data_IF_592211241968
#
_entry.id   IF_592211241968
#
_cell.length_a   1.000
_cell.length_b   1.000
_cell.length_c   1.000
_cell.angle_alpha   90.00
_cell.angle_beta   90.00
_cell.angle_gamma   90.00
#
_symmetry.space_group_name_H-M   'P 1'
#
loop_
_entity.id
_entity.type
_entity.pdbx_description
1 polymer ?
#
# COMPACT_ATOMS: atom_id res chain seq x y z
N UNK A 1 -21.37 -24.89 -10.50
CA UNK A 1 -20.92 -24.86 -9.61
C UNK A 1 -21.06 -23.81 -8.61
N UNK A 2 -21.57 -23.37 -7.57
CA UNK A 2 -22.15 -22.97 -6.79
C UNK A 2 -20.95 -22.38 -5.58
N UNK A 3 -20.34 -21.28 -5.88
CA UNK A 3 -18.81 -20.98 -5.39
C UNK A 3 -19.80 -20.41 -3.67
N UNK A 4 -19.62 -21.34 -3.09
CA UNK A 4 -20.26 -20.80 -1.91
C UNK A 4 -18.61 -20.27 -1.04
N UNK A 5 -18.29 -19.08 -1.13
CA UNK A 5 -17.18 -18.40 -0.44
C UNK A 5 -17.02 -18.91 0.64
N UNK A 6 -16.74 -19.86 1.12
CA UNK A 6 -16.23 -20.05 2.70
C UNK A 6 -15.20 -19.54 3.34
N UNK A 7 -15.81 -18.17 3.70
CA UNK A 7 -14.62 -17.43 4.11
C UNK A 7 -13.82 -17.85 5.75
N UNK A 8 -14.34 -19.34 6.09
CA UNK A 8 -13.65 -19.82 7.14
C UNK A 8 -12.88 -20.76 6.74
N UNK A 9 -13.44 -21.05 5.72
CA UNK A 9 -12.44 -22.71 5.11
C UNK A 9 -10.92 -21.75 4.55
N UNK A 10 -11.09 -20.78 3.82
CA UNK A 10 -9.66 -19.69 3.85
C UNK A 10 -9.17 -19.32 4.70
N UNK A 11 -10.03 -18.75 5.85
CA UNK A 11 -8.74 -18.21 7.16
C UNK A 11 -8.80 -19.74 7.69
N UNK A 12 -8.83 -20.79 7.61
CA UNK A 12 -8.46 -21.96 8.35
C UNK A 12 -7.21 -22.17 7.15
N UNK A 13 -7.23 -22.00 6.01
CA UNK A 13 -6.27 -22.37 5.44
C UNK A 13 -4.85 -21.96 5.73
N UNK A 14 -5.18 -20.29 5.64
CA UNK A 14 -4.24 -19.67 5.93
C UNK A 14 -3.65 -20.03 7.10
N UNK A 15 -4.51 -20.10 8.00
CA UNK A 15 -3.44 -21.09 9.32
C UNK A 15 -2.95 -21.94 9.32
N UNK A 16 -3.43 -23.42 8.63
CA UNK A 16 -2.63 -24.00 8.42
C UNK A 16 -1.03 -23.75 7.17
N UNK A 17 -0.75 -22.94 6.29
CA UNK A 17 0.08 -23.03 5.47
C UNK A 17 0.22 -21.36 5.17
N UNK A 18 1.17 -20.91 6.21
CA UNK A 18 1.60 -19.83 6.29
C UNK A 18 2.17 -18.68 5.31
N UNK A 19 2.97 -20.34 4.47
CA UNK A 19 3.40 -19.69 3.02
C UNK A 19 2.86 -18.99 2.01
N UNK A 20 1.64 -19.60 1.90
CA UNK A 20 0.31 -19.05 1.25
C UNK A 20 0.57 -17.42 1.28
N UNK A 21 0.33 -17.19 2.63
CA UNK A 21 0.35 -15.76 2.94
C UNK A 21 2.02 -14.95 2.41
N UNK A 22 2.87 -15.50 2.31
CA UNK A 22 3.98 -14.86 1.72
C UNK A 22 4.33 -14.80 0.55
N UNK A 23 3.90 -16.24 -0.28
CA UNK A 23 3.49 -16.14 -1.75
C UNK A 23 2.43 -15.25 -1.71
N UNK A 24 1.33 -14.80 -1.12
CA UNK A 24 0.47 -13.35 -1.29
C UNK A 24 1.02 -12.04 -1.23
N UNK A 25 2.17 -11.73 -0.14
CA UNK A 25 2.81 -10.79 -0.25
C UNK A 25 3.54 -10.55 -0.79
N UNK A 26 4.06 -11.73 -1.74
CA UNK A 26 5.53 -11.52 -3.02
C UNK A 26 4.91 -11.29 -4.02
N UNK A 27 3.36 -12.22 -4.76
CA UNK A 27 2.66 -11.51 -5.76
C UNK A 27 1.87 -10.66 -6.03
N UNK A 28 1.61 -9.82 -5.93
CA UNK A 28 1.19 -8.46 -5.74
C UNK A 28 -0.42 -8.01 -6.77
N UNK A 29 -1.47 -8.87 -6.96
CA UNK A 29 -2.58 -8.08 -7.41
C UNK A 29 -3.29 -7.57 -6.11
N UNK A 30 -3.70 -7.88 -4.87
CA UNK A 30 -3.91 -7.18 -3.82
C UNK A 30 -3.19 -5.69 -3.58
N UNK A 31 -1.81 -5.49 -4.07
CA UNK A 31 -1.38 -4.00 -3.13
C UNK A 31 -1.57 -3.09 -4.70
N UNK A 32 -1.58 -3.44 -5.76
CA UNK A 32 -2.27 -2.58 -6.72
C UNK A 32 -3.84 -2.14 -6.54
N UNK A 33 -4.15 -2.93 -5.94
CA UNK A 33 -6.03 -2.23 -5.64
C UNK A 33 -6.22 -1.66 -4.33
N UNK A 34 -5.09 -1.99 -3.25
CA UNK A 34 -4.96 -1.44 -2.30
C UNK A 34 -4.53 0.19 -2.52
N UNK A 35 -3.54 0.20 -3.61
CA UNK A 35 -3.08 1.59 -4.13
C UNK A 35 -3.69 2.36 -4.51
N UNK A 36 -5.08 2.03 -5.61
CA UNK A 36 -6.29 2.69 -5.23
C UNK A 36 -6.81 3.33 -4.51
N UNK A 37 -7.17 2.77 -3.26
CA UNK A 37 -8.00 3.24 -2.17
C UNK A 37 -7.39 4.68 -1.47
N UNK A 38 -5.71 5.20 -1.18
CA UNK A 38 -5.39 6.55 -0.70
C UNK A 38 -5.46 7.13 -1.92
N UNK A 39 -5.36 6.61 -3.21
CA UNK A 39 -5.50 7.86 -4.64
C UNK A 39 -7.06 8.45 -4.52
N UNK A 40 -7.87 7.33 -4.12
CA UNK A 40 -9.18 7.77 -4.53
C UNK A 40 -9.62 8.37 -3.01
N UNK A 41 -9.04 8.06 -1.72
CA UNK A 41 -9.61 9.08 -0.44
C UNK A 41 -9.16 10.40 -1.30
N UNK A 42 -8.08 10.86 -1.16
CA UNK A 42 -7.12 12.09 -1.96
C UNK A 42 -7.69 12.95 -2.57
N UNK A 43 -7.99 11.92 -3.81
CA UNK A 43 -9.21 12.59 -4.47
C UNK A 43 -10.28 13.31 -4.26
N UNK A 44 -11.10 12.44 -3.53
CA UNK A 44 -12.41 12.58 -3.08
C UNK A 44 -12.25 14.10 -2.03
N UNK A 45 -10.92 14.16 -1.42
CA UNK A 45 -10.76 15.65 -0.43
C UNK A 45 -10.18 16.81 -1.01
N UNK A 46 -10.18 16.38 -2.35
CA UNK A 46 -10.06 17.61 -3.56
C UNK A 46 -8.16 18.17 -3.58
N UNK A 47 -7.60 17.26 -2.66
CA UNK A 47 -5.90 17.34 -2.80
C UNK A 47 -5.76 17.21 -4.29
N UNK A 48 -6.01 16.41 -4.77
CA UNK A 48 -5.44 15.36 -6.21
C UNK A 48 -6.28 16.01 -6.99
N UNK A 49 -5.57 16.20 -8.67
CA UNK A 49 -6.44 16.54 -9.85
C UNK A 49 -5.61 15.35 -10.80
N UNK A 50 -6.55 14.04 -11.28
CA UNK A 50 -6.20 13.63 -11.69
C UNK A 50 -5.38 13.72 -13.11
N UNK A 51 -6.28 14.68 -13.37
CA UNK A 51 -5.25 15.36 -14.87
C UNK A 51 -4.20 16.54 -15.03
N UNK A 52 -3.65 16.66 -13.86
CA UNK A 52 -2.66 17.79 -13.64
C UNK A 52 -1.50 17.23 -12.94
N UNK A 53 -1.71 16.56 -11.76
CA UNK A 53 -1.03 15.88 -10.65
C UNK A 53 -0.40 14.89 -10.92
N UNK A 54 -0.29 14.20 -12.25
CA UNK A 54 -0.43 12.53 -11.86
C UNK A 54 1.38 12.64 -11.83
N UNK A 55 2.10 13.44 -12.26
CA UNK A 55 3.54 12.94 -12.38
C UNK A 55 4.16 12.64 -10.72
N UNK A 56 4.25 13.46 -9.72
CA UNK A 56 5.14 13.50 -9.18
C UNK A 56 4.47 13.67 -7.94
N UNK A 57 2.73 13.54 -7.71
CA UNK A 57 1.54 12.97 -6.56
C UNK A 57 1.92 11.82 -6.80
N UNK A 58 1.42 10.88 -8.07
CA UNK A 58 1.76 9.52 -8.65
C UNK A 58 3.05 9.00 -8.17
N UNK A 59 3.97 9.41 -8.60
CA UNK A 59 5.40 9.00 -8.23
C UNK A 59 5.91 8.20 -6.61
N UNK A 60 5.58 9.49 -5.59
CA UNK A 60 5.30 9.70 -4.22
C UNK A 60 4.51 8.87 -3.94
N UNK A 61 3.52 8.60 -4.08
CA UNK A 61 2.55 7.59 -3.56
C UNK A 61 3.08 5.99 -4.05
N UNK A 62 3.42 5.77 -5.72
CA UNK A 62 3.91 4.57 -5.93
C UNK A 62 5.21 4.26 -5.11
N UNK A 63 5.88 5.49 -5.03
CA UNK A 63 7.05 5.10 -3.93
C UNK A 63 7.09 4.20 -2.31
N UNK A 64 6.22 5.07 -1.93
CA UNK A 64 5.50 4.30 -0.58
C UNK A 64 5.34 3.36 -0.55
N UNK A 65 4.49 3.28 -1.22
CA UNK A 65 3.60 1.69 -1.49
C UNK A 65 4.86 0.78 -2.09
N UNK A 66 6.04 0.82 -2.59
CA UNK A 66 6.89 -0.09 -3.19
C UNK A 66 7.65 -0.44 -1.45
N UNK A 67 8.03 0.80 -1.21
CA UNK A 67 8.35 0.87 0.56
C UNK A 67 7.67 -0.18 1.13
N UNK A 68 6.32 0.33 0.99
CA UNK A 68 5.64 -0.63 2.14
C UNK A 68 5.47 -2.41 1.73
N UNK A 69 5.13 -2.50 0.48
CA UNK A 69 5.19 -3.64 -0.11
C UNK A 69 6.74 -4.50 0.53
N UNK A 70 7.75 -3.84 0.20
CA UNK A 70 9.08 -4.48 0.27
C UNK A 70 8.87 -4.93 1.76
N UNK A 71 8.76 -3.81 2.69
CA UNK A 71 8.86 -4.14 4.24
C UNK A 71 7.58 -5.42 4.68
N UNK A 72 6.25 -5.09 4.02
CA UNK A 72 5.25 -5.96 4.16
C UNK A 72 5.54 -7.81 3.70
N UNK A 73 6.16 -7.84 2.46
CA UNK A 73 6.94 -9.14 2.43
C UNK A 73 7.99 -8.95 2.99
N UNK A 74 9.18 -8.58 3.17
CA UNK A 74 10.31 -9.34 4.02
C UNK A 74 9.68 -9.23 5.70
N UNK A 75 8.60 -8.49 5.97
CA UNK A 75 7.99 -8.94 7.63
C UNK A 75 7.20 -10.53 7.18
N UNK A 76 6.28 -10.51 6.79
CA UNK A 76 5.82 -11.72 6.43
C UNK A 76 7.01 -13.01 6.54
N UNK A 77 8.10 -12.92 5.36
CA UNK A 77 9.20 -14.06 5.76
C UNK A 77 9.60 -13.99 7.29
N UNK A 78 9.47 -12.78 7.45
CA UNK A 78 10.19 -13.43 9.08
C UNK A 78 9.16 -13.80 10.09
N UNK A 79 8.01 -13.81 10.20
CA UNK A 79 6.95 -13.76 10.84
C UNK A 79 6.73 -15.43 10.92
N UNK A 80 6.98 -15.96 9.41
CA UNK A 80 6.71 -17.38 9.22
C UNK A 80 7.87 -17.94 9.90
N UNK A 81 9.26 -17.54 9.74
CA UNK A 81 10.23 -18.41 10.62
C UNK A 81 10.48 -18.66 11.60
N UNK A 82 9.66 -17.59 12.32
CA UNK A 82 9.26 -16.68 13.99
C UNK A 82 8.26 -18.24 13.89
N UNK A 83 7.82 -18.89 13.27
CA UNK A 83 6.54 -19.83 13.42
C UNK A 83 5.20 -18.76 13.74
N UNK A 84 5.05 -17.87 13.77
CA UNK A 84 4.04 -16.99 14.16
C UNK A 84 2.97 -17.59 13.26
N UNK A 85 1.74 -17.85 13.93
CA UNK A 85 0.56 -18.10 13.30
C UNK A 85 0.04 -17.31 12.10
N UNK A 86 -0.54 -17.94 10.92
CA UNK A 86 -0.91 -17.31 9.71
C UNK A 86 -1.77 -16.00 9.69
N UNK A 87 -2.93 -16.64 10.75
CA UNK A 87 -3.78 -15.67 11.27
C UNK A 87 -3.35 -14.20 11.89
N UNK A 88 -2.19 -14.36 12.68
CA UNK A 88 -1.85 -13.31 13.28
C UNK A 88 -1.01 -12.35 12.42
N UNK A 89 -0.15 -13.36 11.57
CA UNK A 89 0.74 -12.30 10.32
C UNK A 89 -0.40 -12.13 9.66
N UNK A 90 -1.48 -12.05 8.74
CA UNK A 90 -2.34 -11.39 8.49
C UNK A 90 -2.82 -10.07 8.89
N UNK A 91 -2.85 -10.55 10.41
CA UNK A 91 -3.22 -9.44 11.07
C UNK A 91 -2.24 -8.09 11.53
N UNK A 92 -1.00 -8.52 11.09
CA UNK A 92 0.35 -7.56 11.45
C UNK A 92 0.17 -7.02 9.82
N UNK A 93 -0.04 -7.82 9.03
CA UNK A 93 -0.14 -7.61 7.34
C UNK A 93 -1.04 -6.21 7.04
N UNK A 94 -2.30 -6.48 7.71
CA UNK A 94 -3.25 -5.33 7.64
C UNK A 94 -3.25 -3.89 8.33
N UNK A 95 -2.17 -4.67 9.41
CA UNK A 95 -2.18 -3.35 10.24
C UNK A 95 -1.33 -1.94 9.46
N UNK A 96 -0.07 -2.78 9.03
CA UNK A 96 0.55 -2.40 8.14
C UNK A 96 0.22 -1.15 7.19
N UNK A 97 -0.49 -2.07 6.56
CA UNK A 97 -1.17 -1.43 5.12
C UNK A 97 -1.76 -0.07 5.91
N UNK A 98 -3.31 -0.23 7.23
CA UNK A 98 -3.77 1.03 7.61
C UNK A 98 -2.79 1.86 7.70
N UNK A 99 -1.45 1.52 8.61
CA UNK A 99 -0.54 2.76 8.79
C UNK A 99 -0.03 3.66 7.78
N UNK A 100 0.64 2.78 7.14
CA UNK A 100 0.84 3.48 5.71
C UNK A 100 0.30 4.29 4.91
N UNK A 101 -1.14 4.00 4.77
CA UNK A 101 -2.67 4.71 3.92
C UNK A 101 -2.64 5.52 4.81
N UNK A 102 -2.88 5.67 6.31
CA UNK A 102 -3.04 7.02 7.26
C UNK A 102 -1.84 7.53 6.85
N UNK A 103 -0.83 7.51 6.66
CA UNK A 103 0.41 7.89 6.56
C UNK A 103 0.79 9.03 5.36
N UNK A 104 0.08 8.44 4.05
CA UNK A 104 0.13 8.85 2.88
C UNK A 104 -0.77 10.05 2.79
N UNK A 105 -1.93 9.37 3.54
CA UNK A 105 -3.23 10.75 3.35
C UNK A 105 -2.95 12.01 4.44
N UNK A 106 -2.41 12.10 5.65
CA UNK A 106 -1.88 12.74 6.27
C UNK A 106 -0.64 13.45 5.70
N UNK A 107 0.37 13.29 5.10
CA UNK A 107 0.92 13.64 4.74
C UNK A 107 1.23 14.36 2.90
N UNK A 108 0.18 13.66 2.44
CA UNK A 108 -0.49 14.28 1.16
C UNK A 108 -0.39 15.80 0.69
N UNK A 109 -0.54 16.54 1.86
CA UNK A 109 -0.48 18.12 2.08
C UNK A 109 0.38 18.54 1.66
N UNK A 110 1.91 17.92 2.80
CA UNK A 110 3.02 18.07 2.75
C UNK A 110 3.92 17.56 1.51
N UNK A 111 3.32 16.52 1.06
CA UNK A 111 4.46 16.32 -0.48
C UNK A 111 3.91 17.19 -1.80
N UNK A 112 2.53 17.44 -1.27
CA UNK A 112 1.87 18.67 -2.36
C UNK A 112 2.68 19.64 -2.03
N UNK A 113 2.73 20.51 -1.14
CA UNK A 113 3.52 21.59 -0.74
C UNK A 113 5.35 21.40 -1.46
N UNK A 114 5.90 20.74 -1.12
CA UNK A 114 6.84 20.24 -1.21
C UNK A 114 7.07 20.60 -2.82
N UNK A 115 6.18 19.41 -3.50
CA UNK A 115 6.02 19.60 -4.99
C UNK A 115 5.83 20.85 -5.33
N UNK A 116 4.91 21.18 -4.75
CA UNK A 116 4.60 22.80 -5.81
C UNK A 116 6.20 23.73 -5.80
N UNK A 117 6.89 23.70 -4.63
CA UNK A 117 8.47 24.39 -4.48
C UNK A 117 9.25 24.36 -5.78
N UNK A 118 9.34 22.67 -5.54
CA UNK A 118 10.47 22.58 -6.73
C UNK A 118 10.30 22.57 -7.96
N UNK A 119 8.62 22.20 -8.57
CA UNK A 119 8.49 22.89 -10.13
C UNK A 119 8.66 24.64 -10.10
N UNK A 120 8.43 25.49 -8.71
CA UNK A 120 9.05 26.51 -9.15
C UNK A 120 10.53 27.01 -9.45
N UNK A 121 11.10 26.04 -8.65
CA UNK A 121 12.39 26.28 -8.57
C UNK A 121 12.96 25.85 -10.12
N UNK A 122 12.54 24.72 -10.78
CA UNK A 122 12.67 24.20 -12.25
C UNK A 122 12.26 25.30 -13.30
N UNK A 123 11.26 25.90 -13.00
CA UNK A 123 10.64 27.01 -13.91
C UNK A 123 11.53 28.28 -13.84
N UNK A 124 12.20 28.40 -12.96
CA UNK A 124 13.20 29.76 -12.24
C UNK A 124 14.79 29.28 -13.16
N UNK A 125 14.98 28.10 -13.18
CA UNK A 125 16.07 27.68 -13.76
C UNK A 125 16.35 27.58 -15.46
N UNK A 126 15.04 27.41 -15.92
CA UNK A 126 15.26 27.58 -17.22
C UNK A 126 14.65 28.85 -18.29
N UNK A 127 14.49 30.01 -17.12
CA UNK A 127 14.79 31.37 -17.33
C UNK A 127 15.69 32.06 -17.36
#
# INVERSE_FOLDING_TARGET
>A
MESTFNIIEIIRHIEREPGILVAFAAFHPFALLLLTIPLWIIKKVGIYKPSGDLGIFGFAVVCIMTVGWLMGFVSQILLMFMGISGLKMLLIYFAMYLCITAFVITNAAGLRKKFDVDQLKKLKQTN
#
